data_IF_422921639831
#
_entry.id   IF_422921639831
#
_cell.length_a   1.000
_cell.length_b   1.000
_cell.length_c   1.000
_cell.angle_alpha   90.00
_cell.angle_beta   90.00
_cell.angle_gamma   90.00
#
_symmetry.space_group_name_H-M   'P 1'
#
loop_
_entity.id
_entity.type
_entity.pdbx_description
1 polymer ?
#
# COMPACT_ATOMS: atom_id res chain seq x y z
N UNK A 1 -0.93 10.64 7.76
CA UNK A 1 -2.07 9.74 8.16
C UNK A 1 -2.43 10.71 9.70
N UNK A 2 -1.02 10.06 11.12
CA UNK A 2 -1.31 10.38 12.31
C UNK A 2 -1.97 12.04 12.75
N UNK A 3 -1.54 12.53 12.21
CA UNK A 3 -1.85 14.27 12.11
C UNK A 3 -3.19 14.53 11.96
N UNK A 4 -3.39 13.85 10.42
CA UNK A 4 -4.71 14.25 10.03
C UNK A 4 -5.82 13.52 10.46
N UNK A 5 -5.69 12.16 11.32
CA UNK A 5 -6.19 11.44 12.29
C UNK A 5 -6.54 12.57 13.80
N UNK A 6 -5.68 13.01 14.33
CA UNK A 6 -6.09 14.11 15.27
C UNK A 6 -6.62 14.97 14.99
N UNK A 7 -6.71 15.87 14.02
CA UNK A 7 -7.46 16.81 14.11
C UNK A 7 -8.74 16.76 13.36
N UNK A 8 -8.94 15.07 12.65
CA UNK A 8 -10.67 14.88 12.07
C UNK A 8 -11.05 14.34 13.80
N UNK A 9 -10.40 13.95 14.76
CA UNK A 9 -11.02 13.49 16.28
C UNK A 9 -11.29 14.92 16.85
N UNK A 10 -10.68 15.51 16.79
CA UNK A 10 -10.77 17.26 17.36
C UNK A 10 -11.85 18.02 17.08
N UNK A 11 -11.84 17.96 15.88
CA UNK A 11 -13.61 18.41 14.90
C UNK A 11 -14.16 17.46 15.36
N UNK A 12 -14.04 16.51 15.25
CA UNK A 12 -15.25 15.39 15.42
C UNK A 12 -16.13 15.97 16.95
N UNK A 13 -14.85 15.66 17.98
CA UNK A 13 -15.10 15.77 19.31
C UNK A 13 -15.91 16.92 19.33
N UNK A 14 -15.45 18.01 18.87
CA UNK A 14 -15.90 19.80 19.16
C UNK A 14 -17.81 19.33 18.35
N UNK A 15 -17.79 18.68 17.38
CA UNK A 15 -18.97 18.95 16.83
C UNK A 15 -20.08 17.62 17.72
N UNK A 16 -19.71 16.43 17.89
CA UNK A 16 -20.70 16.34 18.91
C UNK A 16 -20.82 16.97 20.39
N UNK A 17 -19.91 17.39 21.02
CA UNK A 17 -20.33 18.25 22.06
C UNK A 17 -21.27 19.11 21.95
N UNK A 18 -21.37 20.25 20.92
CA UNK A 18 -22.64 20.70 20.38
C UNK A 18 -23.92 20.28 20.10
N UNK A 19 -23.84 18.51 19.44
CA UNK A 19 -25.13 18.51 19.22
C UNK A 19 -25.49 17.69 20.42
N UNK A 20 -24.93 17.81 21.40
CA UNK A 20 -25.55 17.17 23.14
C UNK A 20 -27.03 17.74 23.19
N UNK A 21 -27.33 18.86 22.57
CA UNK A 21 -28.97 19.46 22.47
C UNK A 21 -29.29 19.47 21.62
N UNK A 22 -28.83 18.56 21.05
CA UNK A 22 -30.64 17.33 20.16
C UNK A 22 -30.24 16.27 20.52
N UNK A 23 -29.91 14.97 21.36
CA UNK A 23 -29.75 14.18 21.62
C UNK A 23 -31.10 13.91 22.46
N UNK A 24 -31.82 15.28 22.65
CA UNK A 24 -33.52 15.14 22.94
C UNK A 24 -34.17 14.49 21.93
N UNK A 25 -34.09 14.39 21.09
CA UNK A 25 -34.61 13.84 19.80
C UNK A 25 -34.29 12.57 19.28
N UNK A 26 -33.52 12.15 19.94
CA UNK A 26 -32.89 11.24 18.83
C UNK A 26 -32.13 9.64 19.98
N UNK A 27 -32.02 10.28 21.13
CA UNK A 27 -31.80 9.34 22.11
C UNK A 27 -30.43 8.56 21.92
N UNK A 28 -31.00 7.29 22.67
CA UNK A 28 -29.56 6.12 22.00
C UNK A 28 -29.15 5.68 20.31
N UNK A 29 -29.77 5.94 20.06
CA UNK A 29 -29.57 5.81 17.95
C UNK A 29 -28.43 7.33 17.71
N UNK A 30 -28.68 8.42 18.50
CA UNK A 30 -27.60 9.18 18.08
C UNK A 30 -25.93 8.83 18.32
N UNK A 31 -26.29 8.43 19.75
CA UNK A 31 -24.30 7.87 20.08
C UNK A 31 -23.69 6.75 19.27
N UNK A 32 -24.80 5.67 18.41
CA UNK A 32 -24.79 4.49 17.47
C UNK A 32 -24.22 5.25 16.06
N UNK A 33 -25.13 6.45 15.57
CA UNK A 33 -24.73 7.19 14.47
C UNK A 33 -23.62 7.66 14.62
N UNK A 34 -23.29 8.59 15.82
CA UNK A 34 -22.03 9.31 15.95
C UNK A 34 -20.75 8.43 15.97
N UNK A 35 -20.74 7.01 16.33
CA UNK A 35 -19.85 6.28 16.17
C UNK A 35 -19.64 5.61 14.47
N UNK A 36 -20.69 5.42 14.10
CA UNK A 36 -20.77 5.14 13.04
C UNK A 36 -19.86 6.26 11.90
N UNK A 37 -20.31 7.73 12.25
CA UNK A 37 -19.89 8.90 11.45
C UNK A 37 -18.35 9.25 11.41
N UNK A 38 -17.98 8.29 13.45
CA UNK A 38 -16.73 8.75 13.56
C UNK A 38 -15.62 7.81 12.94
N UNK A 39 -16.55 6.11 12.78
CA UNK A 39 -15.10 5.16 12.26
C UNK A 39 -15.64 5.62 10.50
N UNK A 40 -16.39 5.92 9.78
CA UNK A 40 -16.23 6.73 8.72
C UNK A 40 -15.29 7.43 8.44
N UNK A 41 -15.75 8.36 9.09
CA UNK A 41 -13.91 9.53 9.02
C UNK A 41 -12.69 9.05 9.40
N UNK A 42 -13.00 7.94 10.28
CA UNK A 42 -11.37 7.28 10.46
C UNK A 42 -10.87 6.37 9.36
N UNK A 43 -11.75 6.17 9.12
CA UNK A 43 -11.63 5.23 7.40
C UNK A 43 -11.01 5.98 6.78
N UNK A 44 -11.65 7.19 6.26
CA UNK A 44 -11.62 8.17 4.89
C UNK A 44 -9.95 8.85 5.51
N UNK A 45 -9.60 9.45 6.66
CA UNK A 45 -8.32 9.60 6.93
C UNK A 45 -7.26 8.61 6.48
N UNK A 46 -7.49 7.37 6.68
CA UNK A 46 -6.17 6.28 6.61
C UNK A 46 -6.60 6.14 5.08
N UNK A 47 -7.39 6.32 4.16
CA UNK A 47 -7.53 6.07 2.65
C UNK A 47 -6.47 7.10 1.78
N UNK A 48 -7.20 8.11 2.71
CA UNK A 48 -6.19 9.97 2.23
C UNK A 48 -4.61 9.51 2.17
N UNK A 49 -4.48 9.43 3.75
CA UNK A 49 -3.26 9.30 4.14
C UNK A 49 -2.03 8.33 3.64
N UNK A 50 -3.09 6.87 3.29
CA UNK A 50 -1.79 6.65 2.02
C UNK A 50 -1.66 7.40 0.82
N UNK A 51 -2.62 7.60 0.05
CA UNK A 51 -2.57 8.61 -1.32
C UNK A 51 -1.84 9.94 -0.99
N UNK A 52 -1.74 10.40 0.33
CA UNK A 52 -0.50 11.92 0.61
C UNK A 52 0.78 10.88 0.54
N UNK A 53 0.91 10.07 1.14
CA UNK A 53 2.54 9.18 1.48
C UNK A 53 2.91 8.85 0.26
N UNK A 54 2.12 8.43 -0.88
CA UNK A 54 2.29 7.57 -1.90
C UNK A 54 3.11 9.05 -2.48
N UNK A 55 2.06 9.87 -2.85
CA UNK A 55 2.15 11.11 -3.77
C UNK A 55 3.35 11.96 -3.09
N UNK A 56 3.94 12.13 -1.61
CA UNK A 56 4.64 12.31 -1.06
C UNK A 56 6.00 11.63 -1.65
N UNK A 57 6.05 10.56 -1.62
CA UNK A 57 7.10 9.85 -2.17
C UNK A 57 7.02 10.25 -3.57
N UNK A 58 6.39 10.07 -4.61
CA UNK A 58 6.29 10.64 -6.18
C UNK A 58 6.97 12.04 -6.46
N UNK A 59 6.70 12.64 -5.70
CA UNK A 59 7.26 14.61 -6.06
C UNK A 59 8.95 14.24 -4.95
N UNK A 60 9.06 13.60 -4.62
CA UNK A 60 10.53 13.02 -4.12
C UNK A 60 11.34 12.83 -5.08
N UNK A 61 10.59 11.43 -5.93
CA UNK A 61 11.51 11.31 -7.08
C UNK A 61 11.54 12.14 -8.10
N UNK A 62 10.38 12.62 -8.54
CA UNK A 62 10.63 13.45 -9.34
C UNK A 62 11.26 14.96 -9.72
N UNK A 63 11.35 15.01 -8.29
CA UNK A 63 12.56 16.18 -7.63
C UNK A 63 14.18 15.50 -7.76
N UNK A 64 14.20 14.01 -8.05
CA UNK A 64 15.59 13.80 -7.82
C UNK A 64 15.63 13.38 -9.48
N UNK A 65 14.98 13.73 -10.63
CA UNK A 65 14.96 13.19 -11.65
C UNK A 65 14.87 11.70 -12.00
N UNK A 66 14.10 11.23 -11.29
CA UNK A 66 13.29 10.09 -11.40
C UNK A 66 12.54 10.24 -12.49
N UNK A 67 11.82 9.50 -13.33
CA UNK A 67 10.45 9.29 -14.01
C UNK A 67 9.41 8.39 -13.54
N UNK A 68 8.81 9.29 -12.90
CA UNK A 68 7.99 9.22 -11.84
C UNK A 68 6.65 9.58 -12.11
N UNK A 69 5.77 9.65 -13.21
CA UNK A 69 4.68 10.65 -13.60
C UNK A 69 3.68 10.01 -13.76
N UNK A 70 3.73 8.16 -13.97
CA UNK A 70 2.77 7.36 -14.20
C UNK A 70 2.49 6.34 -13.09
N UNK A 71 3.83 6.11 -12.72
CA UNK A 71 4.32 4.77 -12.16
C UNK A 71 5.51 5.28 -10.70
N UNK A 72 5.27 5.17 -9.42
CA UNK A 72 6.04 5.04 -8.33
C UNK A 72 7.05 3.93 -8.73
N UNK A 73 8.35 4.59 -8.47
CA UNK A 73 9.50 3.50 -8.91
C UNK A 73 10.09 3.62 -7.08
N UNK A 74 9.08 2.13 -6.39
CA UNK A 74 9.39 1.46 -5.31
C UNK A 74 10.28 0.59 -5.96
N UNK A 75 11.26 0.30 -4.98
CA UNK A 75 12.34 -1.14 -4.76
C UNK A 75 11.38 -2.39 -4.14
N UNK A 76 11.45 -3.54 -4.57
CA UNK A 76 10.59 -4.39 -4.30
C UNK A 76 10.87 -4.51 -3.02
N UNK A 77 9.88 -4.88 -2.15
CA UNK A 77 9.59 -4.78 -0.30
C UNK A 77 10.61 -6.37 0.09
N UNK A 78 10.70 -7.42 -0.70
CA UNK A 78 10.90 -8.33 -0.65
C UNK A 78 11.74 -8.80 -1.63
N UNK A 79 13.32 -9.34 -2.06
CA UNK A 79 13.87 -9.60 -2.93
C UNK A 79 14.65 -10.91 -2.70
N UNK A 80 14.04 -11.78 -1.57
CA UNK A 80 14.93 -12.82 -1.09
C UNK A 80 14.39 -13.88 -1.55
N UNK A 81 13.47 -14.07 -1.55
CA UNK A 81 12.27 -15.04 -2.52
C UNK A 81 12.75 -15.28 -4.24
N UNK A 82 12.69 -14.02 -4.69
CA UNK A 82 13.47 -13.57 -6.00
C UNK A 82 14.74 -14.04 -6.37
N UNK A 83 15.70 -14.12 -5.78
CA UNK A 83 16.93 -14.53 -5.85
C UNK A 83 17.29 -15.62 -5.75
N UNK A 84 16.53 -16.50 -4.98
CA UNK A 84 16.57 -18.04 -4.37
C UNK A 84 15.92 -18.56 -5.72
N UNK A 85 15.02 -17.61 -6.23
CA UNK A 85 14.29 -18.53 -7.57
C UNK A 85 15.33 -18.25 -8.40
N UNK A 86 15.50 -16.97 -8.77
CA UNK A 86 16.81 -16.37 -9.56
C UNK A 86 18.07 -17.93 -9.61
N UNK A 87 18.49 -17.99 -8.46
CA UNK A 87 19.53 -18.99 -8.94
C UNK A 87 19.29 -20.09 -9.13
N UNK A 88 17.37 -20.90 -9.11
CA UNK A 88 17.31 -22.14 -9.23
C UNK A 88 16.98 -22.18 -10.72
N UNK A 89 16.33 -20.90 -11.44
CA UNK A 89 16.34 -20.66 -12.40
C UNK A 89 17.72 -20.95 -13.39
N UNK A 90 18.70 -20.37 -12.90
CA UNK A 90 19.95 -20.39 -13.42
C UNK A 90 20.42 -22.45 -13.69
N UNK A 91 20.04 -23.01 -12.41
CA UNK A 91 20.19 -24.24 -11.99
C UNK A 91 19.82 -25.02 -13.06
N UNK A 92 18.27 -24.82 -13.49
CA UNK A 92 17.29 -25.27 -13.99
C UNK A 92 18.11 -25.48 -15.48
N UNK A 93 18.37 -24.31 -15.94
CA UNK A 93 18.96 -24.38 -17.51
C UNK A 93 19.88 -24.88 -17.75
N UNK A 94 21.06 -24.87 -16.64
CA UNK A 94 22.13 -25.51 -16.76
C UNK A 94 21.93 -27.00 -16.82
N UNK A 95 20.99 -27.15 -16.16
CA UNK A 95 20.75 -29.20 -16.28
C UNK A 95 19.73 -29.45 -17.54
N UNK A 96 19.09 -28.27 -18.16
CA UNK A 96 18.87 -28.35 -19.60
C UNK A 96 19.13 -27.98 -20.97
N UNK A 97 20.39 -27.61 -20.60
CA UNK A 97 21.68 -27.40 -21.27
C UNK A 97 22.55 -28.34 -21.69
N UNK A 98 22.55 -29.64 -20.36
CA UNK A 98 23.08 -30.93 -20.27
C UNK A 98 22.22 -31.68 -20.88
N UNK A 99 21.16 -32.05 -20.47
CA UNK A 99 20.35 -32.57 -21.70
C UNK A 99 20.09 -33.25 -22.70
N UNK A 100 20.47 -31.43 -23.38
CA UNK A 100 20.28 -31.00 -24.83
C UNK A 100 21.65 -31.90 -25.32
N UNK A 101 22.81 -31.51 -25.01
CA UNK A 101 24.29 -32.03 -25.35
C UNK A 101 24.32 -33.77 -25.08
N UNK A 102 23.60 -33.83 -24.46
CA UNK A 102 23.68 -35.53 -24.13
C UNK A 102 22.39 -36.17 -25.22
N UNK A 103 21.47 -35.37 -25.38
CA UNK A 103 20.77 -35.46 -26.76
C UNK A 103 21.15 -35.40 -28.29
N UNK A 104 22.05 -34.83 -28.25
CA UNK A 104 23.22 -34.13 -29.39
C UNK A 104 23.83 -35.50 -29.92
N UNK A 105 23.80 -36.60 -30.70
CA UNK A 105 24.75 -37.88 -30.88
C UNK A 105 25.83 -36.80 -32.18
N UNK A 106 27.33 -37.27 -31.19
CA UNK A 106 28.45 -36.67 -32.16
C UNK A 106 28.24 -36.52 -33.39
N UNK A 107 28.23 -35.21 -33.40
CA UNK A 107 28.27 -35.44 -35.63
C UNK A 107 29.39 -36.17 -36.03
N UNK A 108 28.96 -37.09 -36.58
CA UNK A 108 30.02 -38.06 -37.59
C UNK A 108 30.24 -37.23 -38.77
N UNK A 109 32.04 -37.13 -38.54
CA UNK A 109 32.61 -36.56 -39.45
C UNK A 109 33.29 -37.86 -40.55
#
# INVERSE_FOLDING_TARGET
AIVAWGVATTIFGLYVSNVGTYDRIYGWLGGGLALLVWLYITNFVLVLGAEVDAEVVRLRQLGAGVEAEETIQLPMRDTTRNLMLARQRAQDIADGRQIREAATPPATE
#
